data_IF_000312029007
#
_entry.id   IF_000312029007
#
_cell.length_a   1.000
_cell.length_b   1.000
_cell.length_c   1.000
_cell.angle_alpha   90.00
_cell.angle_beta   90.00
_cell.angle_gamma   90.00
#
_symmetry.space_group_name_H-M   'P 1'
#
loop_
_entity.id
_entity.type
_entity.pdbx_description
1 polymer ?
#
# COMPACT_ATOMS: atom_id res chain seq x y z
N UNK A 1 17.51 -3.82 12.16
CA UNK A 1 16.44 -4.79 11.66
C UNK A 1 16.23 -4.10 10.38
N UNK A 2 16.03 -4.40 9.19
CA UNK A 2 15.78 -4.08 7.42
C UNK A 2 14.43 -3.59 7.37
N UNK A 3 14.82 -2.10 6.36
CA UNK A 3 13.54 -1.79 6.06
C UNK A 3 12.45 -2.62 5.62
N UNK A 4 12.66 -3.27 4.69
CA UNK A 4 11.53 -4.52 4.79
C UNK A 4 11.10 -5.12 5.70
N UNK A 5 12.00 -5.53 6.83
CA UNK A 5 10.98 -6.07 7.89
C UNK A 5 10.54 -5.29 8.82
N UNK A 6 10.92 -4.11 8.72
CA UNK A 6 9.79 -3.06 9.45
C UNK A 6 8.50 -3.08 8.84
N UNK A 7 8.38 -2.64 7.53
CA UNK A 7 7.33 -2.81 6.80
C UNK A 7 6.20 -4.27 7.25
N UNK A 8 6.99 -4.99 6.89
CA UNK A 8 6.22 -6.68 7.33
C UNK A 8 5.72 -6.74 8.35
N UNK A 9 6.53 -6.34 9.94
CA UNK A 9 6.26 -6.55 11.18
C UNK A 9 4.65 -5.47 11.01
N UNK A 10 4.74 -3.99 10.69
CA UNK A 10 4.09 -2.93 10.68
C UNK A 10 2.66 -3.63 10.08
N UNK A 11 2.36 -4.23 8.87
CA UNK A 11 1.65 -5.39 8.37
C UNK A 11 0.72 -6.23 9.19
N UNK A 12 1.83 -7.06 9.78
CA UNK A 12 1.33 -8.21 10.26
C UNK A 12 0.39 -7.18 11.80
N UNK A 13 0.84 -6.38 12.56
CA UNK A 13 0.47 -5.60 13.47
C UNK A 13 -1.00 -5.20 13.11
N UNK A 14 -0.93 -4.73 11.65
CA UNK A 14 -2.46 -4.58 11.17
C UNK A 14 -3.44 -5.55 11.47
N UNK A 15 -3.10 -6.98 10.70
CA UNK A 15 -3.89 -7.81 10.62
C UNK A 15 -4.16 -8.50 11.91
N UNK A 16 -3.42 -8.49 12.95
CA UNK A 16 -3.63 -8.43 14.66
C UNK A 16 -4.93 -7.33 15.10
N UNK A 17 -4.50 -6.88 14.62
CA UNK A 17 -5.64 -5.40 15.14
C UNK A 17 -6.76 -5.81 14.45
N UNK A 18 -6.97 -6.11 12.98
CA UNK A 18 -8.17 -6.48 12.19
C UNK A 18 -9.12 -7.29 12.47
N UNK A 19 -7.83 -8.37 13.05
CA UNK A 19 -8.47 -9.45 13.66
C UNK A 19 -9.34 -9.84 14.83
N UNK A 20 -8.79 -9.19 15.91
CA UNK A 20 -9.28 -8.91 17.19
C UNK A 20 -10.44 -8.00 17.73
N UNK A 21 -10.02 -6.46 16.35
CA UNK A 21 -11.41 -5.65 16.60
C UNK A 21 -12.16 -5.58 15.27
N UNK A 22 -13.45 -6.72 15.67
CA UNK A 22 -14.65 -6.82 14.79
C UNK A 22 -15.22 -5.85 14.24
N UNK A 23 -15.01 -4.43 14.78
CA UNK A 23 -16.31 -3.40 14.10
C UNK A 23 -16.09 -2.29 13.20
N UNK A 24 -16.65 -1.67 13.20
CA UNK A 24 -16.41 -0.92 11.38
C UNK A 24 -15.55 0.07 11.54
N UNK A 25 -14.79 0.78 12.66
CA UNK A 25 -14.16 1.52 12.90
C UNK A 25 -12.75 0.76 13.11
N UNK A 26 -12.71 -0.34 12.86
CA UNK A 26 -11.70 -1.46 12.98
C UNK A 26 -10.67 -1.08 11.48
N UNK A 27 -10.86 -0.66 10.42
CA UNK A 27 -10.01 -0.88 9.29
C UNK A 27 -9.46 0.38 9.52
N UNK A 28 -9.89 1.82 10.47
CA UNK A 28 -9.04 3.44 9.88
C UNK A 28 -8.34 2.97 11.38
N UNK A 29 -9.09 2.02 12.16
CA UNK A 29 -8.15 1.89 13.62
C UNK A 29 -6.69 1.08 12.96
N UNK A 30 -6.75 0.04 12.81
CA UNK A 30 -5.84 -1.03 12.22
C UNK A 30 -4.82 -0.08 11.24
N UNK A 31 -5.59 0.76 10.72
CA UNK A 31 -4.32 1.11 9.43
C UNK A 31 -3.88 2.46 10.05
N UNK A 32 -4.20 3.32 10.91
CA UNK A 32 -3.78 4.44 11.77
C UNK A 32 -2.72 3.38 12.44
N UNK A 33 -2.90 2.68 13.84
CA UNK A 33 -2.37 2.05 14.32
C UNK A 33 -0.86 1.34 13.46
N UNK A 34 -1.11 0.43 13.09
CA UNK A 34 -0.52 -0.12 12.03
C UNK A 34 0.97 1.22 11.10
N UNK A 35 0.14 2.31 10.58
CA UNK A 35 1.54 3.34 10.12
C UNK A 35 1.87 4.25 11.25
N UNK A 36 1.06 4.49 12.28
CA UNK A 36 1.74 5.29 13.18
C UNK A 36 2.71 4.19 14.24
N UNK A 37 2.79 2.97 14.04
CA UNK A 37 4.39 2.11 14.26
C UNK A 37 5.31 2.12 13.82
N UNK A 38 4.77 1.69 12.33
CA UNK A 38 5.95 2.05 11.48
C UNK A 38 6.87 3.38 11.12
N UNK A 39 6.03 4.22 11.39
CA UNK A 39 7.01 5.75 11.92
C UNK A 39 7.68 5.41 13.14
N UNK A 40 7.30 5.29 13.95
CA UNK A 40 7.87 4.85 15.57
C UNK A 40 8.77 4.17 15.29
N UNK A 41 8.96 2.63 14.99
CA UNK A 41 9.82 1.60 14.50
C UNK A 41 11.32 2.07 14.11
N UNK A 42 11.07 2.90 12.68
CA UNK A 42 11.57 3.86 11.82
C UNK A 42 12.32 4.62 12.85
N UNK A 43 11.36 5.60 13.53
CA UNK A 43 12.38 6.69 14.52
C UNK A 43 13.47 5.84 15.53
N UNK A 44 12.86 4.79 16.11
CA UNK A 44 13.79 4.46 16.92
C UNK A 44 15.08 2.89 16.38
N UNK A 45 14.86 2.49 14.91
CA UNK A 45 15.90 1.96 14.34
C UNK A 45 16.99 2.73 13.92
N UNK A 46 16.25 4.04 12.98
CA UNK A 46 17.22 4.83 12.39
C UNK A 46 18.20 5.68 12.79
N UNK A 47 19.07 6.46 12.80
CA UNK A 47 19.58 7.49 13.70
C UNK A 47 19.38 8.47 12.51
N UNK A 48 19.12 9.63 13.06
CA UNK A 48 18.70 10.52 11.98
C UNK A 48 19.35 11.32 11.54
N UNK A 49 20.60 10.79 10.40
CA UNK A 49 21.36 11.06 9.89
C UNK A 49 21.18 12.94 8.95
N UNK A 50 19.78 13.07 8.63
CA UNK A 50 19.67 14.20 7.63
C UNK A 50 17.97 13.81 7.61
N UNK A 51 17.16 15.70 7.17
CA UNK A 51 15.61 15.74 7.13
C UNK A 51 15.24 14.85 5.27
N UNK A 52 15.81 14.77 4.67
CA UNK A 52 15.47 14.29 3.75
C UNK A 52 15.39 13.20 3.11
N UNK A 53 16.61 12.40 3.83
CA UNK A 53 16.46 10.74 3.43
C UNK A 53 15.58 9.85 4.61
N UNK A 54 15.29 10.35 5.85
CA UNK A 54 14.63 10.35 6.76
C UNK A 54 13.10 10.59 6.50
N UNK A 55 12.82 11.55 5.35
CA UNK A 55 11.15 11.29 5.12
C UNK A 55 11.31 10.68 4.06
N UNK A 56 12.29 10.35 3.14
CA UNK A 56 12.05 9.35 1.91
C UNK A 56 11.82 8.33 2.64
N UNK A 57 12.92 7.61 3.21
CA UNK A 57 12.21 6.25 3.99
C UNK A 57 11.15 5.69 4.64
N UNK A 58 10.64 7.14 5.23
CA UNK A 58 9.38 7.05 6.17
C UNK A 58 8.33 7.00 5.20
N UNK A 59 8.39 7.78 3.79
CA UNK A 59 6.90 7.60 3.15
C UNK A 59 6.92 6.58 2.31
N UNK A 60 8.44 6.03 1.45
CA UNK A 60 8.28 4.76 1.06
C UNK A 60 8.23 3.91 1.48
N UNK A 61 8.03 3.45 2.92
CA UNK A 61 7.69 2.38 3.34
C UNK A 61 5.82 2.13 4.14
N UNK A 62 5.36 3.57 4.52
CA UNK A 62 3.90 4.05 4.55
C UNK A 62 3.65 3.82 3.12
N UNK A 63 4.07 3.79 2.11
CA UNK A 63 3.59 3.79 0.60
C UNK A 63 3.32 1.76 0.08
N UNK A 64 4.28 1.06 0.88
CA UNK A 64 4.26 -0.04 0.50
C UNK A 64 2.99 -0.48 1.54
N UNK A 65 2.80 0.07 2.84
CA UNK A 65 2.10 -0.59 3.76
C UNK A 65 0.80 -0.50 3.30
N UNK A 66 0.71 1.08 2.68
CA UNK A 66 -1.10 1.25 2.47
C UNK A 66 -1.50 0.57 1.06
N UNK A 67 -0.12 0.34 0.42
CA UNK A 67 -0.88 0.11 -0.81
C UNK A 67 -1.02 -1.67 -0.45
N UNK A 68 0.16 -2.52 -0.09
CA UNK A 68 -0.80 -4.08 0.63
C UNK A 68 -2.07 -3.75 1.52
N UNK A 69 -2.13 -3.05 2.81
CA UNK A 69 -3.47 -2.66 3.03
C UNK A 69 -4.36 -3.07 2.16
N UNK A 70 -4.68 -1.78 1.44
CA UNK A 70 -5.13 -1.44 -0.23
C UNK A 70 -5.74 -2.62 -0.85
N UNK A 71 -4.65 -3.02 -1.24
CA UNK A 71 -4.63 -4.58 -1.74
C UNK A 71 -5.44 -5.66 -1.08
N UNK A 72 -5.02 -6.02 -0.20
CA UNK A 72 -6.17 -7.04 0.84
C UNK A 72 -7.90 -6.46 0.72
N UNK A 73 -7.51 -5.43 1.38
CA UNK A 73 -9.01 -4.78 1.03
C UNK A 73 -9.90 -4.96 0.17
N UNK A 74 -9.25 -4.50 -0.84
CA UNK A 74 -10.46 -4.35 -2.35
C UNK A 74 -10.38 -5.61 -2.43
N UNK A 75 -9.50 -6.64 -2.32
CA UNK A 75 -10.21 -8.58 -2.06
C UNK A 75 -11.34 -8.74 -1.39
N UNK A 76 -11.30 -8.44 0.21
CA UNK A 76 -12.42 -8.63 0.92
C UNK A 76 -13.77 -8.22 0.05
N UNK A 77 -13.68 -6.83 -0.56
CA UNK A 77 -14.73 -6.46 -1.00
C UNK A 77 -14.89 -6.92 -2.07
N UNK A 78 -14.17 -7.56 -2.65
CA UNK A 78 -14.37 -8.21 -4.45
C UNK A 78 -15.19 -9.46 -4.13
N UNK A 79 -14.44 -10.15 -2.76
CA UNK A 79 -15.20 -11.18 -2.13
C UNK A 79 -17.00 -11.39 -1.64
N UNK A 80 -16.82 -9.80 -1.17
CA UNK A 80 -18.04 -9.83 0.15
C UNK A 80 -19.18 -8.88 -1.67
N UNK A 81 -19.00 -8.87 -2.64
CA UNK A 81 -19.62 -8.32 -3.85
C UNK A 81 -19.85 -9.46 -4.78
N UNK A 82 -19.15 -10.45 -5.22
CA UNK A 82 -19.32 -12.04 -5.48
C UNK A 82 -20.29 -13.00 -4.72
N UNK A 83 -20.04 -12.70 -3.06
CA UNK A 83 -21.89 -13.50 -2.01
C UNK A 83 -23.02 -12.86 -2.22
N UNK A 84 -22.79 -11.31 -2.71
CA UNK A 84 -24.43 -11.04 -2.29
C UNK A 84 -24.69 -11.27 -4.24
N UNK A 85 -23.99 -10.83 -5.17
CA UNK A 85 -24.41 -11.56 -6.31
C UNK A 85 -24.82 -13.12 -6.37
N UNK A 86 -24.54 -13.68 -5.33
CA UNK A 86 -24.93 -15.19 -5.58
C UNK A 86 -26.08 -15.38 -4.66
N UNK A 87 -26.51 -14.61 -4.28
CA UNK A 87 -27.91 -14.31 -3.35
C UNK A 87 -27.06 -14.79 -1.58
N UNK A 88 -26.25 -14.91 -1.41
CA UNK A 88 -25.88 -15.50 -0.16
C UNK A 88 -25.60 -14.01 0.93
N UNK A 89 -26.59 -13.83 1.59
CA UNK A 89 -27.06 -12.67 2.56
C UNK A 89 -26.59 -13.23 3.66
N UNK A 90 -26.23 -14.22 4.45
CA UNK A 90 -26.16 -14.80 5.28
C UNK A 90 -25.09 -14.40 5.98
N UNK A 91 -23.97 -13.99 5.15
CA UNK A 91 -22.93 -13.56 5.72
C UNK A 91 -22.51 -12.76 5.44
N UNK A 92 -23.28 -11.22 5.14
CA UNK A 92 -22.83 -9.94 4.86
C UNK A 92 -22.09 -9.45 5.83
N UNK A 93 -20.60 -9.23 5.90
CA UNK A 93 -20.16 -8.49 6.73
C UNK A 93 -21.08 -7.52 7.81
N UNK A 94 -19.85 -6.85 8.94
CA UNK A 94 -20.75 -6.48 9.65
C UNK A 94 -21.49 -4.73 8.81
N UNK A 95 -21.34 -4.76 7.53
CA UNK A 95 -21.62 -3.25 6.96
C UNK A 95 -22.04 -3.23 5.55
N UNK A 96 -22.98 -2.58 5.15
CA UNK A 96 -23.19 -2.25 3.60
C UNK A 96 -22.24 -2.32 2.28
N UNK A 97 -22.32 -2.92 1.26
CA UNK A 97 -21.08 -2.78 0.28
C UNK A 97 -20.82 -1.82 -0.07
N UNK A 98 -22.04 -0.97 -0.41
CA UNK A 98 -21.48 0.50 -0.77
C UNK A 98 -20.36 1.40 0.24
N UNK A 99 -20.99 0.84 2.00
CA UNK A 99 -19.92 2.00 2.75
C UNK A 99 -18.85 1.25 2.72
N UNK A 100 -18.22 -0.11 2.61
CA UNK A 100 -16.83 -0.57 2.40
C UNK A 100 -16.56 -0.11 1.00
N UNK A 101 -16.89 0.29 0.01
CA UNK A 101 -16.63 0.64 -1.49
C UNK A 101 -15.94 1.71 -1.07
N UNK A 102 -16.72 3.20 -0.24
CA UNK A 102 -16.38 4.29 0.29
C UNK A 102 -15.12 4.30 0.95
N UNK A 103 -15.02 3.24 1.79
CA UNK A 103 -13.69 3.66 2.62
C UNK A 103 -12.41 2.54 1.75
N UNK A 104 -12.82 1.98 1.17
CA UNK A 104 -11.48 1.22 0.31
C UNK A 104 -11.01 2.53 -1.07
N UNK A 105 -11.84 2.48 -1.37
CA UNK A 105 -11.53 4.05 -2.30
C UNK A 105 -11.44 5.22 -1.35
N UNK A 106 -11.38 5.41 -0.43
CA UNK A 106 -10.58 6.65 0.30
C UNK A 106 -9.12 5.95 0.89
N UNK A 107 -8.52 4.51 1.25
CA UNK A 107 -8.19 4.10 1.60
C UNK A 107 -6.50 4.07 0.11
N UNK A 108 -7.31 3.51 -1.13
CA UNK A 108 -6.43 3.42 -2.15
C UNK A 108 -6.48 4.96 -2.48
N UNK A 109 -6.73 6.03 -2.21
CA UNK A 109 -6.44 7.18 -2.51
C UNK A 109 -5.10 7.79 -1.64
N UNK A 110 -5.35 7.28 -0.32
CA UNK A 110 -4.15 7.43 0.51
C UNK A 110 -2.94 7.38 0.48
N UNK A 111 -3.05 5.95 -0.36
CA UNK A 111 -2.07 4.31 -0.63
C UNK A 111 -1.22 5.63 -1.73
N UNK A 112 -2.21 6.02 -2.62
CA UNK A 112 -1.38 6.97 -4.09
C UNK A 112 -0.78 7.93 -3.98
N UNK A 113 -1.59 8.49 -2.65
CA UNK A 113 -1.39 9.95 -1.87
C UNK A 113 0.82 9.32 -1.42
N UNK A 114 0.81 8.88 -0.98
CA UNK A 114 1.84 8.37 -0.02
C UNK A 114 3.10 7.79 -1.45
N UNK A 115 2.24 6.91 -2.37
CA UNK A 115 3.26 6.25 -3.45
C UNK A 115 3.80 7.60 -4.25
N UNK A 116 2.97 8.85 -4.46
CA UNK A 116 3.34 10.21 -5.19
C UNK A 116 4.45 10.66 -4.95
N UNK A 117 4.13 10.59 -3.34
CA UNK A 117 4.87 11.70 -2.14
C UNK A 117 6.43 10.65 -2.27
N UNK A 118 6.57 9.20 -2.24
CA UNK A 118 7.65 8.63 -2.62
C UNK A 118 8.44 8.89 -3.50
N UNK A 119 8.03 9.16 -4.71
CA UNK A 119 8.03 9.41 -6.24
C UNK A 119 8.75 10.10 -5.99
N UNK A 120 8.21 11.90 -5.58
CA UNK A 120 8.52 13.05 -5.61
C UNK A 120 10.10 13.15 -4.87
N UNK A 121 10.07 12.69 -3.37
CA UNK A 121 11.10 12.60 -2.75
C UNK A 121 12.81 11.89 -2.79
N UNK A 122 12.10 10.49 -3.43
CA UNK A 122 13.53 9.95 -4.26
C UNK A 122 13.84 10.35 -5.43
N UNK A 123 13.37 11.42 -6.66
CA UNK A 123 13.99 11.84 -7.44
C UNK A 123 14.42 13.09 -6.98
N UNK A 124 14.08 13.65 -5.41
CA UNK A 124 14.88 14.89 -5.15
C UNK A 124 16.20 14.35 -4.29
N UNK A 125 16.59 13.01 -4.07
CA UNK A 125 17.34 12.93 -2.85
C UNK A 125 19.04 12.30 -4.40
N UNK A 126 18.29 12.25 -5.56
CA UNK A 126 19.55 11.63 -6.51
C UNK A 126 20.61 12.91 -6.76
N UNK A 127 21.67 12.57 -6.79
CA UNK A 127 23.09 13.41 -6.97
C UNK A 127 23.64 12.74 -8.36
N UNK A 128 23.76 11.16 -7.82
CA UNK A 128 24.47 10.36 -9.04
C UNK A 128 23.65 9.24 -9.50
N UNK A 129 23.20 8.63 -10.39
CA UNK A 129 22.48 7.78 -10.95
C UNK A 129 22.92 6.25 -11.22
N UNK A 130 22.79 5.49 -9.76
CA UNK A 130 23.25 4.14 -10.32
C UNK A 130 22.18 3.45 -11.07
N UNK A 131 22.26 2.27 -11.69
CA UNK A 131 21.87 1.31 -12.04
C UNK A 131 20.64 1.11 -11.76
N UNK A 132 21.07 0.48 -10.40
CA UNK A 132 20.03 -0.07 -9.01
C UNK A 132 19.35 0.81 -8.87
N UNK A 133 19.42 2.14 -8.60
CA UNK A 133 18.45 3.85 -8.41
C UNK A 133 17.52 3.65 -9.70
N UNK A 134 17.87 3.60 -10.29
CA UNK A 134 16.92 4.24 -12.04
C UNK A 134 16.38 2.82 -12.35
N UNK A 135 16.40 1.42 -11.72
CA UNK A 135 15.47 0.48 -11.92
C UNK A 135 14.17 0.60 -10.88
N UNK A 136 14.91 1.13 -9.88
CA UNK A 136 14.01 1.01 -8.51
C UNK A 136 13.12 2.39 -9.49
N UNK A 137 13.15 3.65 -9.83
CA UNK A 137 12.88 4.81 -10.26
C UNK A 137 11.70 4.46 -11.17
N UNK A 138 11.99 3.45 -12.36
CA UNK A 138 11.09 3.01 -13.24
C UNK A 138 10.18 2.15 -12.89
N UNK A 139 10.19 0.38 -12.04
CA UNK A 139 9.22 0.11 -11.06
C UNK A 139 8.72 1.05 -10.77
N UNK A 140 9.06 1.66 -9.82
CA UNK A 140 7.92 2.50 -8.56
C UNK A 140 7.10 3.68 -9.80
N UNK A 141 7.62 4.08 -11.06
CA UNK A 141 6.48 5.12 -11.88
C UNK A 141 5.62 4.24 -12.37
N UNK A 142 6.30 2.85 -12.92
CA UNK A 142 5.27 2.19 -13.30
C UNK A 142 3.95 1.32 -12.76
N UNK A 143 4.55 1.37 -11.40
CA UNK A 143 3.37 1.14 -10.31
C UNK A 143 2.71 1.77 -10.04
N UNK A 144 2.69 3.32 -9.88
CA UNK A 144 2.30 4.38 -9.93
C UNK A 144 1.17 4.40 -11.05
N UNK A 145 1.40 4.56 -11.86
CA UNK A 145 0.85 4.28 -13.17
C UNK A 145 0.15 3.80 -13.50
N UNK A 146 -0.35 2.00 -13.44
CA UNK A 146 -1.40 1.18 -12.53
C UNK A 146 -2.03 1.88 -11.58
N UNK A 147 -1.69 2.67 -10.35
CA UNK A 147 -2.33 2.68 -9.64
C UNK A 147 -3.29 4.15 -10.11
N UNK A 148 -2.64 4.66 -10.22
CA UNK A 148 -3.50 6.12 -10.78
C UNK A 148 -4.50 5.66 -12.24
N UNK A 149 -4.13 4.71 -13.20
CA UNK A 149 -5.17 4.62 -13.66
C UNK A 149 -6.05 3.67 -13.18
N UNK A 150 -5.87 2.98 -12.37
CA UNK A 150 -7.08 2.14 -11.43
C UNK A 150 -7.93 2.88 -11.00
N UNK A 151 -7.22 4.03 -10.03
CA UNK A 151 -8.11 4.63 -9.70
C UNK A 151 -9.14 5.78 -9.85
N UNK A 152 -8.58 6.36 -11.80
CA UNK A 152 -9.36 6.75 -11.96
C UNK A 152 -10.78 6.17 -13.05
N UNK A 153 -9.95 4.73 -12.93
CA UNK A 153 -11.11 3.45 -13.66
C UNK A 153 -12.34 3.70 -12.65
N UNK A 154 -11.71 3.61 -11.69
CA UNK A 154 -12.84 3.53 -10.70
C UNK A 154 -13.99 4.40 -10.61
N UNK A 155 -13.35 5.46 -10.37
CA UNK A 155 -14.04 7.03 -10.30
C UNK A 155 -15.08 7.08 -11.44
N UNK A 156 -14.04 7.35 -12.52
CA UNK A 156 -14.84 8.11 -13.87
C UNK A 156 -15.52 6.86 -14.64
N UNK A 157 -14.75 6.23 -14.82
CA UNK A 157 -15.43 4.87 -15.87
C UNK A 157 -15.91 3.60 -15.37
N UNK A 158 -16.17 3.33 -14.19
CA UNK A 158 -17.14 2.37 -13.42
C UNK A 158 -16.65 1.15 -13.70
N UNK A 159 -15.08 1.10 -13.42
CA UNK A 159 -14.66 -0.07 -13.59
C UNK A 159 -15.01 -1.09 -12.77
N UNK A 160 -15.20 -2.38 -12.72
CA UNK A 160 -15.79 -3.64 -11.93
C UNK A 160 -14.53 -3.61 -11.27
N UNK A 161 -14.62 -3.81 -10.12
CA UNK A 161 -13.73 -4.38 -8.95
C UNK A 161 -13.22 -5.09 -9.19
N UNK A 162 -13.14 -6.43 -10.13
CA UNK A 162 -12.33 -7.59 -10.66
C UNK A 162 -11.49 -6.88 -11.17
N UNK A 163 -11.37 -6.18 -12.20
CA UNK A 163 -9.94 -5.11 -13.04
C UNK A 163 -9.00 -4.28 -11.72
N UNK A 164 -9.83 -3.40 -10.69
CA UNK A 164 -9.24 -3.04 -9.56
C UNK A 164 -8.23 -4.07 -8.61
N UNK A 165 -8.45 -4.87 -8.72
CA UNK A 165 -7.99 -6.47 -8.05
C UNK A 165 -6.56 -6.24 -8.12
N UNK A 166 -6.87 -6.94 -9.73
CA UNK A 166 -5.58 -7.54 -10.40
C UNK A 166 -4.42 -6.56 -11.24
N UNK A 167 -5.06 -4.97 -11.39
CA UNK A 167 -4.23 -3.79 -11.59
C UNK A 167 -3.24 -3.72 -9.96
N UNK A 168 -3.95 -3.63 -8.94
CA UNK A 168 -3.22 -3.17 -7.57
C UNK A 168 -2.59 -4.47 -6.98
N UNK A 169 -2.42 -5.85 -8.06
CA UNK A 169 -1.73 -6.73 -7.53
C UNK A 169 -0.41 -6.63 -7.83
N UNK A 170 -0.46 -5.93 -9.69
CA UNK A 170 0.71 -6.18 -10.61
C UNK A 170 1.35 -4.72 -9.65
N UNK A 171 0.87 -3.77 -9.54
CA UNK A 171 1.53 -2.61 -8.86
C UNK A 171 1.85 -3.03 -7.93
N UNK A 172 1.53 -3.88 -6.75
CA UNK A 172 2.41 -3.96 -5.37
C UNK A 172 3.46 -5.24 -5.80
N UNK A 173 3.31 -6.42 -6.74
CA UNK A 173 3.83 -6.77 -7.22
C UNK A 173 5.38 -6.15 -7.59
N UNK A 174 5.62 -4.84 -8.24
CA UNK A 174 6.00 -4.10 -9.18
C UNK A 174 6.90 -3.27 -8.15
N UNK A 175 6.34 -2.61 -7.14
CA UNK A 175 7.22 -1.94 -6.00
C UNK A 175 7.83 -2.72 -5.56
N UNK A 176 7.73 -4.23 -4.73
CA UNK A 176 8.03 -4.97 -4.48
C UNK A 176 9.50 -5.51 -5.08
N UNK A 177 9.43 -6.07 -6.38
CA UNK A 177 10.38 -5.97 -7.13
C UNK A 177 11.59 -4.74 -7.05
N UNK A 178 11.07 -3.81 -7.59
CA UNK A 178 11.98 -2.72 -7.42
C UNK A 178 12.56 -2.31 -5.97
N UNK A 179 12.80 -2.88 -4.98
CA UNK A 179 12.89 -2.91 -3.17
C UNK A 179 13.57 -4.42 -3.45
N UNK A 180 13.39 -5.58 -3.76
CA UNK A 180 14.11 -6.84 -3.74
C UNK A 180 15.20 -6.70 -4.74
N UNK A 181 15.03 -6.12 -6.32
CA UNK A 181 16.13 -6.35 -6.87
C UNK A 181 17.12 -6.04 -7.00
N UNK A 182 17.25 -5.01 -5.74
CA UNK A 182 18.38 -4.49 -5.28
C UNK A 182 19.38 -5.03 -4.56
N UNK A 183 18.87 -6.01 -3.85
CA UNK A 183 19.71 -7.18 -3.02
C UNK A 183 20.24 -8.29 -4.31
N UNK A 184 19.79 -7.97 -5.93
CA UNK A 184 19.98 -8.68 -6.66
C UNK A 184 21.28 -8.40 -7.23
N UNK A 185 21.14 -7.07 -7.70
CA UNK A 185 22.55 -6.71 -8.34
C UNK A 185 23.08 -6.27 -7.65
N UNK A 186 23.30 -5.97 -6.25
CA UNK A 186 24.56 -5.98 -5.70
C UNK A 186 25.38 -6.47 -5.56
N UNK A 187 25.00 -8.19 -5.56
CA UNK A 187 26.06 -9.38 -5.68
C UNK A 187 25.96 -9.84 -6.49
N UNK A 188 26.35 -9.44 -7.82
CA UNK A 188 26.44 -9.82 -9.32
C UNK A 188 27.62 -8.78 -9.65
#
# INVERSE_FOLDING_TARGET
MSFITQVTISIVIYYIIRILYKKERSLFLSTGVSAFLYVLIYLYTYEFISVLPTIHFMVTGLSLLFLFIAYNEIIILERQVRRVKKGQLISIGPFSVERNYKIVFNLLGVGLFFLSLSLISGLSMQSVFSANLVFKAIFTFIAWLIFVITLLGIKYFNFPIKYATRSLFVAMCAVLGAYYMNSFLLNS
#
